data_IF_987891371754
#
_entry.id   IF_987891371754
#
_cell.length_a   1.000
_cell.length_b   1.000
_cell.length_c   1.000
_cell.angle_alpha   90.00
_cell.angle_beta   90.00
_cell.angle_gamma   90.00
#
_symmetry.space_group_name_H-M   'P 1'
#
loop_
_entity.id
_entity.type
_entity.pdbx_description
1 polymer ?
#
# COMPACT_ATOMS: atom_id res chain seq x y z
N UNK A 1 1.18 9.83 -1.57
CA UNK A 1 2.61 8.86 -2.12
C UNK A 1 4.05 10.07 -1.86
N UNK A 2 3.85 11.38 -1.82
CA UNK A 2 5.15 12.60 -1.30
C UNK A 2 4.80 12.43 -0.58
N UNK A 3 4.15 12.32 0.69
CA UNK A 3 4.56 11.74 1.99
C UNK A 3 5.29 10.69 2.52
N UNK A 4 4.70 9.70 2.04
CA UNK A 4 5.30 7.74 2.11
C UNK A 4 6.62 7.93 1.30
N UNK A 5 7.25 8.92 0.30
CA UNK A 5 8.26 8.81 0.09
C UNK A 5 9.37 9.63 0.63
N UNK A 6 8.95 10.56 1.71
CA UNK A 6 10.04 11.11 2.52
C UNK A 6 10.12 10.33 3.90
N UNK A 7 9.14 9.38 4.22
CA UNK A 7 9.33 8.83 5.69
C UNK A 7 9.35 7.47 5.45
N UNK A 8 8.88 6.84 4.41
CA UNK A 8 8.86 5.20 4.66
C UNK A 8 10.31 5.01 3.71
N UNK A 9 11.07 3.30 4.77
CA UNK A 9 12.25 3.01 4.30
C UNK A 9 11.78 1.92 3.13
N UNK A 10 11.01 1.47 3.69
CA UNK A 10 9.90 0.19 2.35
C UNK A 10 8.72 0.59 1.91
N UNK A 11 7.95 0.02 0.76
CA UNK A 11 6.89 0.39 0.72
C UNK A 11 6.21 -0.55 0.33
N UNK A 12 5.01 -1.08 0.28
CA UNK A 12 3.91 -1.88 0.08
C UNK A 12 3.10 -1.18 -0.92
N UNK A 13 2.73 -1.46 -1.86
CA UNK A 13 1.56 -1.55 -3.29
C UNK A 13 0.62 -2.92 -2.87
N UNK A 14 -0.50 -2.16 -2.56
CA UNK A 14 -2.24 -3.07 -2.58
C UNK A 14 -2.86 -2.51 -3.50
N UNK A 15 -3.34 -3.93 -4.25
CA UNK A 15 -4.33 -3.72 -5.46
C UNK A 15 -5.23 -5.18 -4.92
N UNK A 16 -6.79 -4.03 -4.77
CA UNK A 16 -7.40 -5.19 -4.49
C UNK A 16 -7.14 -6.33 -3.18
N UNK A 17 -6.89 -6.15 -2.07
CA UNK A 17 -6.77 -6.65 -1.49
C UNK A 17 -5.48 -7.95 -1.43
N UNK A 18 -4.55 -6.96 -2.59
CA UNK A 18 -3.08 -8.32 -2.79
C UNK A 18 -2.02 -7.31 -2.32
N UNK A 19 -0.93 -7.87 -2.28
CA UNK A 19 0.27 -7.14 -2.48
C UNK A 19 0.83 -7.10 -4.15
N UNK A 20 1.09 -6.48 -4.59
CA UNK A 20 1.04 -6.27 -6.03
C UNK A 20 2.68 -5.93 -6.50
N UNK A 21 3.06 -4.85 -5.15
CA UNK A 21 4.75 -4.97 -5.47
C UNK A 21 5.15 -4.26 -3.89
N UNK A 22 6.23 -4.18 -3.50
CA UNK A 22 7.18 -4.44 -2.20
C UNK A 22 8.88 -4.45 -2.77
N UNK A 23 9.03 -3.57 -1.95
CA UNK A 23 10.05 -3.02 -2.48
C UNK A 23 10.80 -1.30 -1.71
N UNK A 24 12.07 -1.26 -1.40
CA UNK A 24 12.92 0.04 -0.89
C UNK A 24 11.71 1.25 -1.72
N UNK A 25 11.63 1.78 -0.99
CA UNK A 25 10.97 3.41 -1.50
C UNK A 25 11.23 4.17 -2.40
N UNK A 26 12.98 4.24 -2.66
CA UNK A 26 13.46 4.62 -4.29
C UNK A 26 13.38 3.57 -5.17
N UNK A 27 13.38 2.35 -4.99
CA UNK A 27 13.46 1.30 -6.03
C UNK A 27 11.97 0.74 -7.11
N UNK A 28 10.88 1.18 -5.89
CA UNK A 28 9.89 1.42 -5.92
C UNK A 28 9.26 2.61 -6.76
N UNK A 29 9.76 4.08 -6.62
CA UNK A 29 9.45 4.94 -7.06
C UNK A 29 10.68 5.37 -8.56
N UNK A 30 11.88 4.89 -8.91
CA UNK A 30 12.79 5.33 -9.28
C UNK A 30 12.34 3.97 -10.80
N UNK A 31 11.99 2.57 -10.48
CA UNK A 31 11.67 1.86 -11.50
C UNK A 31 10.38 0.72 -11.21
N UNK A 32 9.10 0.95 -10.96
CA UNK A 32 8.07 0.19 -10.46
C UNK A 32 7.88 -0.34 -11.81
N UNK A 33 7.81 -1.78 -11.04
CA UNK A 33 7.66 -2.92 -12.25
C UNK A 33 5.92 -3.24 -12.69
N UNK A 34 5.34 -3.38 -11.48
CA UNK A 34 4.08 -3.45 -11.63
C UNK A 34 2.85 -2.47 -12.28
N UNK A 35 2.26 -2.82 -13.41
CA UNK A 35 1.52 -2.01 -13.99
C UNK A 35 0.78 -0.84 -13.25
N UNK A 36 0.18 -1.30 -12.19
CA UNK A 36 -0.86 -0.80 -11.41
C UNK A 36 0.23 0.29 -10.75
N UNK A 37 1.27 0.17 -9.82
CA UNK A 37 2.13 1.04 -9.46
C UNK A 37 2.93 2.02 -10.18
N UNK A 38 3.07 1.61 -11.64
CA UNK A 38 3.31 2.87 -12.28
C UNK A 38 2.12 3.42 -12.71
N UNK A 39 0.82 3.14 -13.13
CA UNK A 39 -0.10 4.28 -13.11
C UNK A 39 -0.65 4.88 -12.23
N UNK A 40 -0.70 4.10 -10.87
CA UNK A 40 -0.35 4.89 -9.53
C UNK A 40 0.46 6.06 -8.67
N UNK A 41 1.93 6.46 -9.39
CA UNK A 41 2.64 6.63 -9.37
C UNK A 41 2.63 8.75 -10.94
N UNK A 42 1.93 7.32 -12.08
CA UNK A 42 2.06 8.98 -12.76
C UNK A 42 0.37 9.36 -12.67
N UNK A 43 -0.42 9.03 -11.85
CA UNK A 43 -1.63 9.78 -12.08
C UNK A 43 -1.50 10.96 -10.94
N UNK A 44 -0.61 10.82 -9.93
CA UNK A 44 -0.16 12.29 -9.42
C UNK A 44 -0.42 13.54 -9.61
N UNK A 45 -1.26 14.78 -9.47
CA UNK A 45 -1.14 15.76 -10.24
C UNK A 45 -0.50 17.09 -9.83
N UNK A 46 0.25 16.91 -10.71
CA UNK A 46 1.99 17.83 -10.32
C UNK A 46 1.50 19.40 -10.41
N UNK A 47 2.14 20.45 -9.14
CA UNK A 47 1.69 21.91 -8.93
C UNK A 47 1.75 22.53 -10.26
N UNK A 48 3.06 22.70 -11.04
CA UNK A 48 3.59 22.57 -11.99
C UNK A 48 3.21 23.03 -13.16
N UNK A 49 1.85 21.75 -13.68
CA UNK A 49 1.36 21.64 -14.31
C UNK A 49 0.19 21.63 -14.67
N UNK A 50 -0.38 22.01 -15.87
CA UNK A 50 -2.06 22.04 -15.93
C UNK A 50 -2.26 21.11 -17.40
N UNK A 51 -3.11 20.29 -16.50
CA UNK A 51 -3.72 18.64 -17.59
C UNK A 51 -4.79 19.38 -17.70
N UNK A 52 -5.38 18.80 -19.04
CA UNK A 52 -6.60 18.76 -19.61
C UNK A 52 -7.98 17.63 -19.18
N UNK A 53 -7.23 16.36 -18.55
CA UNK A 53 -7.34 15.46 -18.49
C UNK A 53 -6.32 14.97 -17.49
N UNK A 54 -6.20 14.56 -16.17
CA UNK A 54 -5.22 13.72 -15.04
C UNK A 54 -5.14 12.28 -15.72
N UNK A 55 -4.52 11.52 -16.18
CA UNK A 55 -3.71 9.80 -16.05
C UNK A 55 -4.84 10.04 -15.27
N UNK A 56 -5.18 8.14 -15.14
CA UNK A 56 -5.82 7.67 -14.37
C UNK A 56 -5.58 5.92 -14.53
N UNK A 57 -5.39 5.05 -13.39
CA UNK A 57 -4.90 3.92 -13.55
C UNK A 57 -5.39 3.28 -14.94
N UNK A 58 -6.27 3.28 -15.31
CA UNK A 58 -6.98 2.32 -16.23
C UNK A 58 -6.67 2.58 -17.57
N UNK A 59 -5.77 3.99 -17.30
CA UNK A 59 -4.58 4.24 -18.57
C UNK A 59 -3.31 3.36 -18.82
N UNK A 60 -3.20 2.90 -17.68
CA UNK A 60 -1.90 2.00 -17.93
C UNK A 60 -2.18 0.28 -17.45
N UNK A 61 -3.02 0.34 -17.41
CA UNK A 61 -3.79 -1.14 -17.53
C UNK A 61 -4.81 -1.65 -17.65
N UNK A 62 -5.03 -2.72 -17.78
CA UNK A 62 -6.51 -3.54 -17.67
C UNK A 62 -6.83 -4.29 -17.21
N UNK A 63 -8.02 -4.67 -16.12
CA UNK A 63 -7.97 -5.46 -14.90
C UNK A 63 -9.55 -6.17 -15.31
N UNK A 64 -9.34 -7.49 -15.99
CA UNK A 64 -10.80 -8.22 -16.03
C UNK A 64 -10.57 -8.92 -14.35
N UNK A 65 -11.75 -9.05 -14.00
CA UNK A 65 -12.19 -9.42 -12.76
C UNK A 65 -13.03 -11.03 -13.41
N UNK A 66 -12.65 -12.40 -12.31
CA UNK A 66 -12.58 -13.55 -13.38
C UNK A 66 -14.19 -13.78 -11.53
N UNK A 67 -14.58 -14.48 -11.86
CA UNK A 67 -16.00 -15.37 -10.99
C UNK A 67 -15.95 -15.60 -10.03
N UNK A 68 -14.55 -15.88 -9.83
CA UNK A 68 -14.03 -16.24 -8.24
C UNK A 68 -13.42 -15.12 -7.36
N UNK A 69 -13.65 -13.82 -8.22
CA UNK A 69 -13.22 -12.59 -7.41
C UNK A 69 -11.20 -12.60 -7.46
N UNK A 70 -10.97 -13.25 -8.68
CA UNK A 70 -9.61 -12.89 -9.28
C UNK A 70 -9.32 -12.06 -9.76
N UNK A 71 -8.30 -11.23 -10.42
CA UNK A 71 -8.59 -10.32 -11.62
C UNK A 71 -7.05 -10.34 -12.46
N UNK A 72 -6.74 -10.65 -13.48
CA UNK A 72 -6.16 -10.78 -14.23
C UNK A 72 -5.85 -9.24 -14.75
N UNK A 73 -4.30 -8.80 -14.51
CA UNK A 73 -3.80 -7.30 -14.96
C UNK A 73 -3.09 -7.39 -16.17
N UNK A 74 -3.47 -6.92 -17.35
CA UNK A 74 -2.89 -6.78 -18.46
C UNK A 74 -2.01 -5.23 -18.36
N UNK A 75 -0.78 -5.01 -18.34
CA UNK A 75 -0.03 -3.65 -19.00
C UNK A 75 -1.04 -2.91 -20.35
N UNK A 76 -1.25 -1.78 -20.46
CA UNK A 76 -1.23 -1.46 -21.71
C UNK A 76 0.03 -0.73 -21.69
N UNK A 77 0.92 -0.98 -23.07
CA UNK A 77 1.86 0.36 -23.25
C UNK A 77 1.45 1.49 -23.88
N UNK A 78 1.56 2.14 -22.89
CA UNK A 78 1.49 3.61 -23.40
C UNK A 78 2.35 4.08 -24.78
N UNK A 79 1.81 4.10 -25.86
CA UNK A 79 2.30 4.40 -27.46
C UNK A 79 2.52 6.04 -27.16
N UNK A 80 3.64 6.15 -28.00
CA UNK A 80 4.17 7.48 -28.39
C UNK A 80 2.99 8.37 -28.41
N UNK A 81 2.06 8.20 -28.77
CA UNK A 81 0.76 9.14 -29.43
C UNK A 81 -0.41 9.55 -27.62
N UNK A 82 -0.42 8.89 -27.41
CA UNK A 82 -1.22 8.50 -25.89
C UNK A 82 -0.10 9.26 -24.78
N UNK A 83 1.21 8.81 -24.89
CA UNK A 83 2.41 9.75 -24.09
C UNK A 83 2.02 11.30 -24.37
N UNK A 84 2.13 11.68 -25.90
CA UNK A 84 2.06 12.94 -26.07
C UNK A 84 0.58 13.63 -26.34
N UNK A 85 -0.39 13.29 -26.08
CA UNK A 85 -1.44 13.16 -25.57
C UNK A 85 -1.59 13.92 -24.21
N UNK A 86 -1.14 13.44 -23.24
CA UNK A 86 -0.87 13.71 -21.98
C UNK A 86 0.27 14.59 -21.42
N UNK A 87 1.22 14.74 -22.80
CA UNK A 87 2.33 15.63 -22.57
C UNK A 87 2.09 17.04 -23.29
N UNK A 88 1.02 17.24 -24.30
CA UNK A 88 0.90 18.58 -25.10
C UNK A 88 -0.77 19.10 -24.34
N UNK A 89 -1.43 18.56 -23.46
CA UNK A 89 -2.30 18.95 -22.59
C UNK A 89 -1.18 19.70 -21.08
N UNK A 90 -0.50 19.74 -21.44
CA UNK A 90 0.14 20.50 -19.77
C UNK A 90 1.79 19.54 -19.59
N UNK A 91 2.68 20.34 -19.76
CA UNK A 91 4.48 19.80 -20.10
C UNK A 91 4.54 18.95 -18.74
N UNK A 92 3.52 17.36 -18.66
CA UNK A 92 3.73 16.60 -17.48
C UNK A 92 4.64 15.49 -17.98
N UNK A 93 6.40 16.15 -17.55
CA UNK A 93 7.02 14.58 -17.42
C UNK A 93 6.50 13.45 -16.65
N UNK A 94 6.35 12.27 -17.12
CA UNK A 94 6.32 11.25 -16.34
C UNK A 94 7.31 11.28 -15.39
N UNK A 95 7.20 10.59 -13.75
CA UNK A 95 8.20 10.92 -13.16
C UNK A 95 9.15 9.16 -13.38
N UNK A 96 10.54 9.56 -14.00
CA UNK A 96 11.26 8.67 -14.39
C UNK A 96 12.72 8.91 -14.08
N UNK A 97 12.86 10.12 -14.01
CA UNK A 97 14.26 10.26 -12.50
C UNK A 97 14.53 10.61 -11.57
N UNK A 98 15.13 9.62 -10.83
CA UNK A 98 15.45 10.21 -9.77
C UNK A 98 16.17 12.08 -9.26
N UNK A 99 16.64 12.80 -10.18
CA UNK A 99 16.48 14.40 -10.10
C UNK A 99 15.14 15.02 -9.79
N UNK A 100 13.98 14.62 -9.94
CA UNK A 100 12.83 15.02 -9.45
C UNK A 100 12.29 14.90 -8.33
N UNK A 101 12.91 14.18 -7.88
CA UNK A 101 13.21 13.62 -5.99
C UNK A 101 13.66 14.60 -5.34
N UNK A 102 14.64 15.31 -5.76
CA UNK A 102 15.73 16.33 -5.36
C UNK A 102 14.64 18.15 -4.97
N UNK A 103 13.88 18.42 -5.58
CA UNK A 103 12.34 18.80 -5.50
C UNK A 103 11.86 18.84 -4.11
N UNK A 104 12.19 17.35 -3.62
CA UNK A 104 11.82 17.39 -2.15
C UNK A 104 12.46 16.73 -1.03
N UNK A 105 13.53 17.72 -1.41
CA UNK A 105 14.59 17.29 -0.09
C UNK A 105 15.55 16.07 -0.02
N UNK A 106 15.43 15.36 -1.44
CA UNK A 106 16.18 14.36 -1.71
C UNK A 106 17.63 14.83 -2.35
N UNK A 107 18.89 14.68 -1.51
CA UNK A 107 19.69 14.61 -1.78
C UNK A 107 20.44 13.38 -2.83
N UNK A 108 20.78 13.53 -4.07
CA UNK A 108 21.61 12.41 -4.31
C UNK A 108 22.85 11.60 -3.95
N UNK A 109 23.30 12.48 -2.89
CA UNK A 109 24.17 11.83 -2.09
C UNK A 109 23.68 10.38 -1.17
N UNK A 110 23.96 9.44 -1.23
CA UNK A 110 23.22 8.27 -0.62
C UNK A 110 23.93 8.19 0.97
N UNK A 111 25.14 8.84 1.57
CA UNK A 111 25.83 9.51 2.45
C UNK A 111 24.72 10.42 3.11
N UNK A 112 24.16 11.23 2.75
CA UNK A 112 23.30 12.22 2.91
C UNK A 112 21.40 11.83 3.96
N UNK A 113 21.17 10.67 3.50
CA UNK A 113 20.36 10.14 3.95
C UNK A 113 20.43 9.16 4.86
N UNK A 114 20.50 9.92 6.30
CA UNK A 114 21.37 9.40 7.31
C UNK A 114 21.78 8.15 7.95
N UNK A 115 22.86 7.86 8.68
CA UNK A 115 23.20 6.84 8.60
C UNK A 115 22.27 6.40 9.47
N UNK A 116 21.20 6.47 9.68
CA UNK A 116 19.93 5.53 10.50
C UNK A 116 19.09 4.97 9.39
N UNK A 117 19.56 4.90 7.79
CA UNK A 117 18.57 3.90 6.84
C UNK A 117 19.14 2.74 7.29
N UNK A 118 18.54 2.37 8.37
CA UNK A 118 18.23 1.28 9.15
C UNK A 118 18.01 -0.25 8.21
N UNK A 119 19.61 -0.60 7.61
CA UNK A 119 20.40 -1.10 7.05
C UNK A 119 19.92 -2.68 7.79
N UNK A 120 18.54 -3.33 7.80
CA UNK A 120 17.94 -4.57 8.38
C UNK A 120 19.22 -5.68 7.94
N UNK A 121 19.84 -5.40 9.12
CA UNK A 121 21.14 -6.96 9.39
C UNK A 121 20.22 -8.10 8.81
N UNK A 122 20.93 -9.02 7.72
CA UNK A 122 20.30 -10.01 7.05
C UNK A 122 20.29 -11.37 7.94
N UNK A 123 20.78 -10.97 9.09
CA UNK A 123 19.56 -11.80 10.44
C UNK A 123 18.90 -11.16 11.47
N UNK A 124 17.97 -9.98 11.17
CA UNK A 124 17.45 -9.44 11.83
C UNK A 124 16.44 -10.15 12.12
N UNK A 125 15.86 -10.38 12.90
CA UNK A 125 14.25 -10.79 13.49
C UNK A 125 13.43 -9.77 13.18
N UNK A 126 12.38 -9.56 12.74
CA UNK A 126 10.93 -8.76 12.40
C UNK A 126 10.52 -8.82 13.70
N UNK A 127 10.18 -7.17 13.63
CA UNK A 127 9.47 -6.84 14.90
C UNK A 127 7.61 -7.89 14.77
N UNK A 128 7.58 -7.16 13.76
CA UNK A 128 6.12 -7.42 13.15
C UNK A 128 6.06 -8.26 11.94
N UNK A 129 5.18 -9.59 12.01
CA UNK A 129 5.52 -10.34 10.78
C UNK A 129 4.19 -11.04 10.72
N UNK A 130 4.01 -10.48 9.29
CA UNK A 130 2.26 -11.01 8.75
C UNK A 130 2.78 -12.30 7.71
N UNK A 131 1.78 -12.90 7.74
CA UNK A 131 1.97 -14.38 6.86
C UNK A 131 0.46 -14.78 6.34
N UNK A 132 0.35 -14.75 5.08
CA UNK A 132 -0.82 -15.23 4.51
C UNK A 132 -2.06 -14.85 4.95
N UNK A 133 -1.96 -13.43 5.64
CA UNK A 133 -3.03 -12.48 5.93
C UNK A 133 -4.37 -12.57 5.22
N UNK A 134 -5.35 -12.95 5.98
CA UNK A 134 -6.17 -13.00 4.53
C UNK A 134 -8.22 -12.02 5.52
N UNK A 135 -8.58 -11.46 4.99
CA UNK A 135 -9.88 -10.91 6.01
C UNK A 135 -10.98 -11.26 4.58
N UNK A 136 -12.12 -11.82 4.82
CA UNK A 136 -13.37 -11.80 4.04
C UNK A 136 -14.33 -11.88 4.62
N UNK A 137 -14.98 -10.86 3.91
CA UNK A 137 -16.11 -10.57 4.73
C UNK A 137 -17.57 -11.17 4.30
N UNK A 138 -18.36 -11.80 4.30
CA UNK A 138 -19.59 -12.65 4.22
C UNK A 138 -20.18 -11.57 3.61
N UNK A 139 -21.07 -11.74 2.47
CA UNK A 139 -22.19 -11.43 1.86
C UNK A 139 -23.10 -12.18 2.01
N UNK A 140 -24.53 -11.58 2.77
CA UNK A 140 -25.44 -12.07 2.88
C UNK A 140 -26.95 -11.46 2.14
N UNK A 141 -27.29 -12.09 1.77
CA UNK A 141 -28.86 -11.88 0.76
C UNK A 141 -29.72 -13.27 1.61
N UNK A 142 -31.51 -12.33 1.71
CA UNK A 142 -32.21 -12.97 1.89
C UNK A 142 -32.96 -12.66 3.05
N UNK A 143 -33.91 -12.86 3.58
CA UNK A 143 -34.72 -13.05 4.86
C UNK A 143 -33.91 -13.46 5.86
N UNK A 144 -33.29 -15.02 5.36
CA UNK A 144 -32.81 -15.34 5.81
C UNK A 144 -31.69 -15.78 6.29
N UNK A 145 -30.78 -14.04 5.72
CA UNK A 145 -29.28 -14.26 5.39
C UNK A 145 -28.61 -15.16 5.09
N UNK A 146 -28.48 -15.81 3.95
CA UNK A 146 -27.46 -17.16 3.64
C UNK A 146 -26.29 -16.05 2.76
N UNK A 147 -25.22 -16.78 3.29
CA UNK A 147 -23.90 -16.30 2.56
C UNK A 147 -24.04 -16.93 1.48
N UNK A 148 -24.18 -15.74 0.54
CA UNK A 148 -23.75 -15.99 -1.17
C UNK A 148 -22.87 -15.60 -2.10
N UNK A 149 -21.45 -14.80 -0.83
CA UNK A 149 -20.65 -15.03 -1.74
C UNK A 149 -19.67 -14.59 0.38
N UNK A 150 -18.54 -14.13 -0.27
CA UNK A 150 -17.25 -13.25 0.31
C UNK A 150 -16.72 -12.22 -0.54
N UNK A 151 -16.74 -10.58 0.29
CA UNK A 151 -15.63 -9.91 -0.50
C UNK A 151 -14.21 -10.19 0.32
N UNK A 152 -13.28 -10.15 -0.61
CA UNK A 152 -12.16 -10.37 -0.16
C UNK A 152 -10.93 -9.31 0.30
N UNK A 153 -11.20 -8.48 1.57
CA UNK A 153 -10.62 -7.52 1.85
C UNK A 153 -9.46 -7.71 1.92
N UNK A 154 -8.87 -8.44 1.92
CA UNK A 154 -7.61 -8.44 1.86
C UNK A 154 -7.35 -10.42 1.83
N UNK A 155 -6.43 -10.39 0.93
CA UNK A 155 -6.66 -11.83 0.40
C UNK A 155 -4.73 -12.11 0.38
N UNK A 156 -4.05 -12.88 1.84
CA UNK A 156 -3.05 -13.38 0.99
C UNK A 156 -1.82 -12.34 1.02
N UNK A 157 -1.94 -11.62 2.34
CA UNK A 157 -0.75 -10.26 2.48
C UNK A 157 -0.18 -11.10 3.19
N UNK A 158 1.93 -10.69 2.78
CA UNK A 158 2.68 -11.11 3.79
C UNK A 158 4.13 -10.33 3.68
N UNK A 159 3.85 -9.60 4.80
CA UNK A 159 5.53 -8.84 5.17
C UNK A 159 5.50 -8.75 6.78
N UNK A 160 6.73 -8.00 6.34
CA UNK A 160 7.48 -8.01 8.04
C UNK A 160 8.29 -6.34 8.27
N UNK A 161 8.00 -5.88 9.62
CA UNK A 161 8.34 -4.61 9.76
C UNK A 161 9.32 -4.98 11.17
N UNK A 162 10.79 -4.35 10.34
CA UNK A 162 11.79 -4.52 11.65
C UNK A 162 11.67 -3.98 12.56
N UNK A 163 12.32 -3.54 13.46
CA UNK A 163 12.90 -2.51 14.66
C UNK A 163 13.30 -1.20 14.09
N UNK A 164 12.50 -0.28 13.98
CA UNK A 164 13.22 1.46 13.25
C UNK A 164 12.70 1.33 12.02
N UNK A 165 12.14 0.52 11.71
CA UNK A 165 11.95 0.56 10.11
C UNK A 165 10.56 1.11 9.62
N UNK A 166 10.22 1.73 8.91
CA UNK A 166 8.70 2.34 8.78
C UNK A 166 7.98 1.90 7.43
N UNK A 167 7.24 1.13 7.10
CA UNK A 167 6.53 0.43 6.10
C UNK A 167 5.64 1.08 5.65
N UNK A 168 6.07 1.73 4.65
CA UNK A 168 4.74 2.54 3.95
C UNK A 168 3.53 1.65 2.89
N UNK A 169 2.42 2.02 3.68
CA UNK A 169 1.43 1.25 2.71
C UNK A 169 0.75 1.73 1.71
N UNK A 170 0.49 1.55 0.60
CA UNK A 170 0.13 2.16 -0.78
C UNK A 170 -0.81 1.57 -1.51
N UNK A 171 -2.03 2.35 -2.34
CA UNK A 171 -2.78 1.85 -3.08
C UNK A 171 -4.29 2.62 -2.93
N UNK A 172 -4.90 2.32 -4.05
CA UNK A 172 -6.65 3.23 -4.19
C UNK A 172 -7.51 2.97 -2.74
N UNK A 173 -7.98 3.96 -2.51
CA UNK A 173 -9.35 3.65 -1.38
C UNK A 173 -9.68 2.32 -1.71
N UNK A 174 -10.13 1.46 -0.53
CA UNK A 174 -10.62 0.34 -0.46
C UNK A 174 -9.65 -1.04 -1.00
N UNK A 175 -8.84 -0.73 -1.38
CA UNK A 175 -7.57 -2.04 -1.69
C UNK A 175 -7.37 -2.46 -0.31
N UNK A 176 -7.74 -2.39 0.76
CA UNK A 176 -7.39 -2.82 1.81
C UNK A 176 -6.39 -2.74 2.75
N UNK A 177 -5.80 -1.83 3.01
CA UNK A 177 -4.88 -1.49 3.95
C UNK A 177 -5.12 -0.92 5.61
N UNK A 178 -6.32 -0.44 5.27
CA UNK A 178 -7.08 -0.20 6.63
C UNK A 178 -7.32 -1.00 7.45
N UNK A 179 -7.89 -2.38 6.54
CA UNK A 179 -8.54 -3.56 7.31
C UNK A 179 -7.20 -4.47 7.46
N UNK A 180 -6.14 -4.29 6.87
CA UNK A 180 -4.57 -4.63 6.86
C UNK A 180 -4.39 -4.23 9.08
N UNK A 181 -4.31 -3.00 8.44
CA UNK A 181 -3.91 -2.67 9.78
C UNK A 181 -5.00 -2.35 10.99
N UNK A 182 -6.20 -3.19 10.62
CA UNK A 182 -7.30 -3.08 11.89
C UNK A 182 -7.02 -4.38 12.17
N UNK A 183 -6.61 -5.96 11.02
CA UNK A 183 -6.58 -6.93 11.61
C UNK A 183 -5.37 -7.14 12.63
N UNK A 184 -4.30 -6.67 12.27
CA UNK A 184 -3.32 -6.60 12.89
C UNK A 184 -3.20 -6.22 14.57
N UNK A 185 -4.41 -5.63 15.09
CA UNK A 185 -4.48 -4.72 15.87
C UNK A 185 -5.91 -5.94 16.57
N UNK A 186 -6.19 -7.08 15.83
CA UNK A 186 -7.42 -7.49 16.23
C UNK A 186 -8.89 -7.16 16.64
N UNK A 187 -8.97 -5.63 16.05
CA UNK A 187 -10.09 -5.00 15.78
C UNK A 187 -11.38 -5.81 14.55
N UNK A 188 -10.58 -6.01 13.43
CA UNK A 188 -11.16 -6.88 12.50
C UNK A 188 -10.41 -8.43 12.79
N UNK A 189 -10.90 -9.42 12.69
CA UNK A 189 -11.04 -10.80 12.83
C UNK A 189 -10.71 -11.27 11.56
N UNK A 190 -8.80 -11.95 11.40
CA UNK A 190 -8.83 -12.41 10.21
C UNK A 190 -9.36 -13.98 10.34
N UNK A 191 -9.76 -14.12 8.61
CA UNK A 191 -10.44 -15.45 8.08
C UNK A 191 -9.12 -16.15 8.16
N UNK A 192 -8.02 -15.74 7.89
CA UNK A 192 -7.01 -16.76 8.01
C UNK A 192 -5.42 -15.96 8.20
N UNK A 193 -4.54 -16.99 8.06
CA UNK A 193 -3.18 -16.04 8.37
C UNK A 193 -2.53 -15.97 9.39
N UNK A 194 -1.38 -15.99 9.58
CA UNK A 194 -0.71 -15.59 11.21
C UNK A 194 -0.23 -14.03 11.39
N UNK A 195 -0.06 -13.49 12.36
CA UNK A 195 0.30 -11.97 13.38
C UNK A 195 1.14 -12.52 14.05
N UNK A 196 2.47 -12.19 14.19
CA UNK A 196 3.55 -12.45 15.18
C UNK A 196 4.32 -11.08 15.11
N UNK A 197 4.29 -10.68 16.74
CA UNK A 197 4.36 -9.17 17.05
C UNK A 197 5.93 -10.04 18.05
N UNK A 198 7.15 -9.45 17.76
CA UNK A 198 8.07 -10.20 18.76
C UNK A 198 8.24 -11.26 19.33
N UNK A 199 7.79 -12.25 18.34
CA UNK A 199 7.77 -13.66 18.28
C UNK A 199 6.64 -14.00 18.41
N UNK A 200 5.78 -13.16 19.28
CA UNK A 200 4.77 -13.81 20.04
C UNK A 200 3.15 -13.54 18.91
N UNK A 201 2.72 -14.83 18.85
CA UNK A 201 1.67 -14.98 18.25
C UNK A 201 0.53 -14.08 18.49
N UNK A 202 -0.05 -13.02 17.69
CA UNK A 202 -1.55 -11.81 18.02
C UNK A 202 -2.61 -13.17 18.18
N UNK A 203 -3.08 -13.24 19.15
CA UNK A 203 -4.68 -13.85 18.96
C UNK A 203 -5.38 -13.22 19.64
N UNK A 204 -7.06 -13.51 19.96
CA UNK A 204 -7.40 -13.00 20.33
C UNK A 204 -7.34 -13.04 21.91
N UNK A 205 -6.72 -13.87 23.18
CA UNK A 205 -5.89 -13.95 24.08
C UNK A 205 -4.96 -12.76 24.38
N UNK A 206 -3.96 -13.19 23.31
CA UNK A 206 -3.00 -12.25 23.67
C UNK A 206 -2.82 -10.55 23.60
N UNK A 207 -4.03 -10.47 22.39
CA UNK A 207 -3.94 -8.84 22.25
C UNK A 207 -3.68 -7.83 23.13
N UNK A 208 -4.53 -8.32 24.41
CA UNK A 208 -5.09 -7.31 25.36
C UNK A 208 -3.39 -7.13 26.17
N UNK A 209 -2.23 -7.70 25.98
CA UNK A 209 -1.14 -7.35 26.10
C UNK A 209 -0.08 -6.86 25.23
N UNK A 210 -0.69 -6.85 24.41
CA UNK A 210 -0.20 -6.87 22.64
C UNK A 210 -0.30 -5.04 22.73
N UNK A 211 -1.59 -5.03 22.85
CA UNK A 211 -2.05 -3.17 22.88
C UNK A 211 -1.73 -2.40 23.81
N UNK A 212 -0.77 -2.42 24.63
CA UNK A 212 -0.14 -1.57 25.48
C UNK A 212 1.22 -1.37 24.87
N UNK A 213 1.60 -2.13 23.65
CA UNK A 213 3.04 -2.32 22.79
C UNK A 213 2.42 -1.50 21.34
N UNK A 214 1.21 -1.64 20.68
CA UNK A 214 0.99 -1.14 19.62
C UNK A 214 -0.44 -0.67 19.31
N UNK A 215 0.06 0.46 18.91
CA UNK A 215 -1.03 1.47 18.73
C UNK A 215 -1.58 2.05 17.42
N UNK A 216 -2.65 2.45 17.31
CA UNK A 216 -3.28 2.95 16.04
C UNK A 216 -3.63 4.44 15.94
N UNK A 217 -3.23 5.04 14.87
CA UNK A 217 -3.60 6.58 15.02
C UNK A 217 -4.82 6.76 14.00
N UNK A 218 -6.08 7.30 14.12
CA UNK A 218 -7.03 7.00 13.40
C UNK A 218 -6.90 8.70 12.84
N UNK A 219 -7.38 8.59 10.87
CA UNK A 219 -7.36 9.07 10.15
C UNK A 219 -7.67 10.73 10.82
N UNK A 220 -9.26 10.30 11.09
CA UNK A 220 -9.38 11.14 12.27
C UNK A 220 -9.86 11.33 13.54
N UNK A 221 -8.78 11.71 14.58
CA UNK A 221 -8.61 11.72 15.75
C UNK A 221 -9.87 12.11 16.36
N UNK A 222 -10.03 13.47 16.07
CA UNK A 222 -11.39 14.10 16.58
C UNK A 222 -12.90 13.06 16.45
N UNK A 223 -13.06 12.69 15.29
CA UNK A 223 -14.38 11.19 15.72
C UNK A 223 -14.13 10.35 16.80
N UNK A 224 -12.99 10.46 16.93
CA UNK A 224 -12.34 9.10 17.39
C UNK A 224 -12.48 9.04 19.56
N UNK A 225 -12.49 10.67 19.99
CA UNK A 225 -12.47 11.67 20.79
C UNK A 225 -14.22 11.10 21.58
N UNK A 226 -14.39 10.89 22.56
CA UNK A 226 -15.31 11.13 23.31
C UNK A 226 -15.93 12.33 23.44
N UNK A 227 -16.75 13.05 22.61
CA UNK A 227 -17.33 14.59 23.51
C UNK A 227 -17.83 14.47 24.49
N UNK A 228 -17.24 13.99 26.04
CA UNK A 228 -17.72 14.27 27.30
C UNK A 228 -16.87 15.25 27.86
#
# INVERSE_FOLDING_TARGET
LGVIAEIADEVLVMYRGKVVEQGRVLDIYDNPQHPYTKGLLNCRPRLDTTYKRLPTVSDFMDSEIHKDGSATITEKPLGPERMAYFENHGRGRLLSKRSELQGYGYSDDPASYGQDATCVSENAQPLLAVDNLKVHFPVRRGILQRTVGHVKAVDGVTFNVFKGQTLGLVGESGCGKTTTGRAILQLVRPTSGTIHFNDQAITPTSIKELRQKIQIIFQDPFGSMNPR
#
